data_IF_901344659012
#
_entry.id   IF_901344659012
#
_cell.length_a   1.000
_cell.length_b   1.000
_cell.length_c   1.000
_cell.angle_alpha   90.00
_cell.angle_beta   90.00
_cell.angle_gamma   90.00
#
_symmetry.space_group_name_H-M   'P 1'
#
loop_
_entity.id
_entity.type
_entity.pdbx_description
1 polymer ?
#
# COMPACT_ATOMS: atom_id res chain seq x y z
N UNK A 1 -28.12 -10.17 -1.74
CA UNK A 1 -27.22 -8.96 -0.48
C UNK A 1 -28.38 -8.46 -0.18
N UNK A 2 -28.25 -7.94 1.28
CA UNK A 2 -29.46 -6.40 1.83
C UNK A 2 -28.61 -5.75 1.18
N UNK A 3 -29.26 -4.45 0.91
CA UNK A 3 -28.30 -3.50 0.74
C UNK A 3 -29.08 -2.15 1.76
N UNK A 4 -28.54 -1.46 2.37
CA UNK A 4 -28.81 -0.22 2.80
C UNK A 4 -28.54 0.75 2.57
N UNK A 5 -28.83 1.93 2.57
CA UNK A 5 -28.91 3.17 1.88
C UNK A 5 -29.10 4.77 3.00
N UNK A 6 -28.28 4.88 3.50
CA UNK A 6 -28.60 6.03 4.23
C UNK A 6 -27.92 7.48 3.96
N UNK A 7 -28.85 8.74 4.17
CA UNK A 7 -28.58 10.04 4.01
C UNK A 7 -27.51 10.26 5.12
N UNK A 8 -26.36 10.25 5.55
CA UNK A 8 -25.92 10.50 7.09
C UNK A 8 -25.07 11.95 6.76
N UNK A 9 -25.32 12.69 5.46
CA UNK A 9 -24.35 14.40 5.20
C UNK A 9 -22.52 13.76 4.48
N UNK A 10 -22.04 14.68 5.01
CA UNK A 10 -20.92 14.95 3.90
C UNK A 10 -19.94 14.32 4.91
N UNK A 11 -19.87 14.07 6.61
CA UNK A 11 -18.69 13.19 7.42
C UNK A 11 -19.64 12.52 8.40
N UNK A 12 -20.09 11.40 8.13
CA UNK A 12 -20.46 10.71 8.73
C UNK A 12 -19.45 9.82 9.70
N UNK A 13 -19.79 9.85 10.88
CA UNK A 13 -19.22 8.89 11.81
C UNK A 13 -19.78 7.02 11.74
N UNK A 14 -18.69 6.24 11.41
CA UNK A 14 -19.79 4.67 11.32
C UNK A 14 -18.45 4.06 12.37
N UNK A 15 -19.38 3.59 13.12
CA UNK A 15 -18.86 3.11 14.30
C UNK A 15 -19.31 1.49 13.45
N UNK A 16 -18.25 0.69 13.66
CA UNK A 16 -18.57 -0.74 12.73
C UNK A 16 -17.96 -1.72 13.93
N UNK A 17 -18.49 -2.89 14.01
CA UNK A 17 -18.00 -4.52 14.52
C UNK A 17 -18.62 -5.51 13.38
N UNK A 18 -17.15 -5.96 12.58
CA UNK A 18 -17.52 -6.87 12.17
C UNK A 18 -16.81 -8.15 12.13
N UNK A 19 -17.37 -9.24 12.46
CA UNK A 19 -17.10 -10.64 12.98
C UNK A 19 -16.73 -11.41 11.48
N UNK A 20 -16.19 -11.16 9.89
CA UNK A 20 -15.97 -11.11 9.21
C UNK A 20 -15.08 -10.33 8.30
N UNK A 21 -14.75 -10.13 6.82
CA UNK A 21 -13.90 -9.61 6.73
C UNK A 21 -14.79 -7.99 6.47
N UNK A 22 -13.96 -6.77 6.47
CA UNK A 22 -14.60 -5.92 6.10
C UNK A 22 -13.90 -4.57 5.44
N UNK A 23 -14.62 -4.52 4.43
CA UNK A 23 -14.56 -3.48 3.30
C UNK A 23 -15.01 -2.31 3.62
N UNK A 24 -13.67 -1.24 3.63
CA UNK A 24 -14.66 -0.04 3.41
C UNK A 24 -13.84 1.04 2.75
N UNK A 25 -14.28 1.82 2.07
CA UNK A 25 -14.06 3.06 1.01
C UNK A 25 -15.19 3.97 0.81
N UNK A 26 -13.93 5.13 0.75
CA UNK A 26 -14.31 6.83 0.56
C UNK A 26 -15.09 6.60 -0.72
N UNK A 27 -16.72 7.51 -1.04
CA UNK A 27 -16.51 7.94 -2.16
C UNK A 27 -16.53 8.91 -2.13
N UNK A 28 -16.87 10.21 -3.27
CA UNK A 28 -17.32 10.95 -3.72
C UNK A 28 -18.61 11.61 -3.71
N UNK A 29 -19.49 11.01 -3.04
CA UNK A 29 -21.46 11.02 -2.83
C UNK A 29 -21.34 11.64 -1.11
N UNK A 30 -22.38 11.66 -1.10
CA UNK A 30 -22.99 12.07 -0.04
C UNK A 30 -23.80 10.69 0.41
N UNK A 31 -23.91 9.74 -0.06
CA UNK A 31 -24.82 8.57 0.45
C UNK A 31 -24.17 7.61 0.89
N UNK A 32 -24.57 7.04 2.21
CA UNK A 32 -23.58 5.90 2.42
C UNK A 32 -24.69 4.12 2.59
N UNK A 33 -23.47 3.50 1.71
CA UNK A 33 -24.31 2.32 1.44
C UNK A 33 -23.65 0.95 2.08
N UNK A 34 -24.18 0.22 2.93
CA UNK A 34 -23.90 -1.02 3.22
C UNK A 34 -24.33 -1.98 2.93
N UNK A 35 -23.37 -2.86 2.79
CA UNK A 35 -23.66 -4.50 2.24
C UNK A 35 -23.29 -5.42 2.41
N UNK A 36 -24.14 -6.49 3.10
CA UNK A 36 -23.53 -7.34 4.01
C UNK A 36 -23.70 -9.00 2.77
N UNK A 37 -23.46 -9.96 2.84
CA UNK A 37 -23.42 -11.69 2.13
C UNK A 37 -24.90 -11.73 3.36
N UNK A 38 -24.91 -11.57 4.51
CA UNK A 38 -26.24 -12.67 5.27
C UNK A 38 -27.40 -11.35 5.65
N UNK A 39 -28.13 -11.47 5.70
CA UNK A 39 -29.17 -10.88 6.46
C UNK A 39 -29.35 -10.25 7.92
N UNK A 40 -28.58 -10.67 8.32
CA UNK A 40 -28.06 -10.43 10.02
C UNK A 40 -26.70 -9.44 9.87
N UNK A 41 -27.58 -8.24 9.49
CA UNK A 41 -26.70 -7.18 9.98
C UNK A 41 -27.68 -6.02 10.64
N UNK A 42 -26.96 -5.22 11.75
CA UNK A 42 -27.86 -4.90 12.53
C UNK A 42 -27.34 -3.31 12.12
N UNK A 43 -28.43 -2.40 11.89
CA UNK A 43 -27.74 -0.80 11.79
C UNK A 43 -28.54 0.38 12.48
N UNK A 44 -27.81 0.84 13.74
CA UNK A 44 -28.23 1.75 14.90
C UNK A 44 -27.75 3.11 14.82
N UNK A 45 -28.95 3.45 14.63
CA UNK A 45 -28.59 5.51 14.89
C UNK A 45 -27.99 5.82 15.97
N UNK A 46 -26.60 6.46 15.94
CA UNK A 46 -26.24 7.01 16.92
C UNK A 46 -26.46 8.68 16.40
N UNK A 47 -25.72 9.68 17.52
CA UNK A 47 -26.16 11.08 17.51
C UNK A 47 -25.58 11.83 16.33
N UNK A 48 -24.11 11.16 15.69
CA UNK A 48 -23.01 12.00 14.68
C UNK A 48 -23.34 10.82 13.68
N UNK A 49 -23.91 9.56 13.05
CA UNK A 49 -23.82 8.84 12.29
C UNK A 49 -24.43 7.64 12.84
N UNK A 50 -23.98 6.36 12.20
CA UNK A 50 -24.59 4.78 12.97
C UNK A 50 -23.27 3.44 13.70
N UNK A 51 -24.05 2.75 13.89
CA UNK A 51 -23.23 1.84 14.38
C UNK A 51 -24.14 0.61 13.58
N UNK A 52 -22.93 -0.35 13.36
CA UNK A 52 -23.09 -1.50 12.06
C UNK A 52 -22.45 -3.16 12.69
N UNK A 53 -23.07 -3.57 13.26
CA UNK A 53 -22.76 -4.94 13.65
C UNK A 53 -23.24 -6.09 12.70
N UNK A 54 -21.89 -6.62 11.63
CA UNK A 54 -22.27 -7.62 11.07
C UNK A 54 -21.36 -8.88 11.31
N UNK A 55 -21.75 -10.09 11.02
CA UNK A 55 -21.79 -11.16 11.75
C UNK A 55 -21.39 -12.25 10.00
N UNK A 56 -21.05 -11.54 8.93
CA UNK A 56 -20.44 -11.71 7.73
C UNK A 56 -19.92 -10.59 6.96
N UNK A 57 -19.51 -10.84 6.01
CA UNK A 57 -18.12 -10.01 5.15
C UNK A 57 -19.48 -8.51 4.83
N UNK A 58 -19.20 -7.78 4.77
CA UNK A 58 -19.28 -6.24 5.14
C UNK A 58 -18.73 -5.48 4.06
N UNK A 59 -19.21 -4.85 3.41
CA UNK A 59 -18.98 -3.85 2.65
C UNK A 59 -19.22 -2.04 2.84
N UNK A 60 -18.61 -1.44 3.23
CA UNK A 60 -19.39 -0.08 3.61
C UNK A 60 -18.87 1.15 2.85
N UNK A 61 -19.58 1.89 2.11
CA UNK A 61 -19.08 2.72 1.01
C UNK A 61 -19.76 4.33 1.83
N UNK A 62 -18.64 4.98 2.00
CA UNK A 62 -18.63 6.35 2.84
C UNK A 62 -18.69 7.36 2.08
N UNK A 63 -19.17 8.85 2.43
CA UNK A 63 -18.29 9.76 1.90
C UNK A 63 -16.82 9.72 2.09
N UNK A 64 -15.86 10.69 1.27
CA UNK A 64 -14.17 10.70 1.63
C UNK A 64 -14.10 11.31 3.01
N UNK A 65 -14.68 12.39 3.29
CA UNK A 65 -14.33 12.82 4.49
C UNK A 65 -15.23 12.47 5.89
N UNK A 66 -15.85 11.46 5.61
CA UNK A 66 -16.23 10.25 7.02
C UNK A 66 -15.21 9.73 7.50
N UNK A 67 -15.67 9.47 8.76
CA UNK A 67 -14.58 8.60 9.71
C UNK A 67 -15.13 7.17 10.25
N UNK A 68 -14.37 6.68 9.99
CA UNK A 68 -14.42 4.87 10.66
C UNK A 68 -13.97 5.03 11.96
N UNK A 69 -14.54 4.30 12.80
CA UNK A 69 -14.44 3.77 14.13
C UNK A 69 -14.45 2.32 14.19
N UNK A 70 -13.55 1.56 13.60
CA UNK A 70 -13.62 -0.15 13.51
C UNK A 70 -13.61 -0.69 15.42
N UNK A 71 -14.48 -1.06 15.98
CA UNK A 71 -14.22 -1.76 17.61
C UNK A 71 -13.61 -2.84 17.42
N UNK A 72 -14.24 -3.89 16.34
CA UNK A 72 -13.41 -5.28 16.30
C UNK A 72 -13.67 -5.68 14.64
N UNK A 73 -12.76 -6.40 13.88
CA UNK A 73 -12.45 -6.37 13.00
C UNK A 73 -11.92 -8.42 12.81
N UNK A 74 -13.04 -9.39 13.13
CA UNK A 74 -12.31 -10.72 13.19
C UNK A 74 -11.45 -11.03 12.07
N UNK A 75 -12.15 -10.94 10.73
CA UNK A 75 -11.45 -11.26 9.34
C UNK A 75 -10.55 -9.88 9.11
N UNK A 76 -10.63 -9.72 7.55
CA UNK A 76 -9.38 -9.21 6.89
C UNK A 76 -10.38 -7.28 7.30
N UNK A 77 -9.29 -6.48 7.03
CA UNK A 77 -9.88 -5.35 6.95
C UNK A 77 -9.28 -4.44 5.76
N UNK A 78 -9.95 -3.90 5.21
CA UNK A 78 -9.35 -3.25 3.71
C UNK A 78 -10.39 -1.70 3.76
N UNK A 79 -9.21 -0.81 4.17
CA UNK A 79 -9.95 0.97 4.08
C UNK A 79 -9.29 1.47 2.79
N UNK A 80 -9.96 2.18 1.83
CA UNK A 80 -9.20 2.88 0.66
C UNK A 80 -10.31 3.76 1.12
N UNK A 81 -9.44 5.03 0.21
CA UNK A 81 -10.08 6.32 -0.11
C UNK A 81 -10.58 6.83 1.05
N UNK A 82 -10.59 7.21 2.06
CA UNK A 82 -11.51 8.05 3.10
C UNK A 82 -10.65 8.80 3.85
N UNK A 83 -10.30 9.98 3.27
CA UNK A 83 -9.91 11.67 4.08
C UNK A 83 -9.72 11.58 5.74
N UNK A 84 -11.39 11.29 6.25
CA UNK A 84 -11.11 11.77 7.67
C UNK A 84 -10.78 10.69 8.35
N UNK A 85 -10.80 10.23 9.62
CA UNK A 85 -10.03 9.90 10.98
C UNK A 85 -10.48 8.31 10.72
N UNK A 86 -9.68 7.25 10.63
CA UNK A 86 -9.83 5.95 10.75
C UNK A 86 -9.23 5.09 12.43
N UNK A 87 -9.94 5.05 12.74
CA UNK A 87 -9.74 4.68 14.49
C UNK A 87 -9.91 3.33 14.42
N UNK A 88 -9.41 2.54 14.57
CA UNK A 88 -9.13 0.57 14.99
C UNK A 88 -8.98 0.05 16.05
N UNK A 89 -10.05 -0.63 16.84
CA UNK A 89 -9.67 -0.84 18.11
C UNK A 89 -8.47 -2.12 17.50
N UNK A 90 -9.19 -3.11 17.21
CA UNK A 90 -8.97 -4.96 16.82
C UNK A 90 -9.28 -5.01 15.95
N UNK A 91 -7.89 -6.01 15.63
CA UNK A 91 -8.00 -6.60 13.85
C UNK A 91 -7.23 -7.76 13.90
N UNK A 92 -8.11 -9.08 14.04
CA UNK A 92 -7.29 -10.31 14.12
C UNK A 92 -6.68 -10.61 12.85
N UNK A 93 -7.18 -10.08 11.94
CA UNK A 93 -6.82 -10.65 9.94
C UNK A 93 -6.13 -9.53 9.48
N UNK A 94 -5.51 -9.99 8.39
CA UNK A 94 -4.70 -8.83 7.74
C UNK A 94 -5.25 -7.43 7.56
N UNK A 95 -4.71 -6.66 7.51
CA UNK A 95 -5.23 -5.29 8.03
C UNK A 95 -4.47 -4.30 6.35
N UNK A 96 -5.27 -3.67 5.70
CA UNK A 96 -4.77 -2.94 4.66
C UNK A 96 -5.36 -1.57 4.77
N UNK A 97 -4.44 -0.42 4.58
CA UNK A 97 -4.98 1.15 4.67
C UNK A 97 -4.40 1.37 3.79
N UNK A 98 -5.28 2.25 2.62
CA UNK A 98 -4.89 3.14 1.78
C UNK A 98 -5.29 4.31 1.70
N UNK A 99 -4.65 5.23 1.13
CA UNK A 99 -5.35 6.78 1.05
C UNK A 99 -6.01 7.48 2.45
N UNK A 100 -6.16 7.14 3.19
CA UNK A 100 -6.12 7.68 4.22
C UNK A 100 -5.90 8.81 4.82
N UNK A 101 -6.67 9.70 5.97
CA UNK A 101 -6.28 10.83 6.58
C UNK A 101 -5.53 10.09 8.10
N UNK A 102 -5.75 10.85 8.75
CA UNK A 102 -5.23 10.30 10.04
C UNK A 102 -5.61 8.71 10.77
N UNK A 103 -4.60 7.65 10.93
CA UNK A 103 -4.72 6.57 11.36
C UNK A 103 -4.26 6.51 12.92
N UNK A 104 -5.42 5.51 13.59
CA UNK A 104 -5.35 5.14 15.12
C UNK A 104 -5.64 3.59 15.32
N UNK A 105 -4.70 2.51 15.13
CA UNK A 105 -4.68 1.73 15.41
C UNK A 105 -4.67 1.16 17.20
N UNK A 106 -4.92 0.77 17.63
CA UNK A 106 -4.61 -0.11 19.40
C UNK A 106 -4.04 -1.65 18.87
N UNK A 107 -4.43 -2.39 18.14
CA UNK A 107 -4.16 -3.77 18.18
C UNK A 107 -4.35 -4.50 16.79
N UNK A 108 -3.58 -5.33 16.05
CA UNK A 108 -3.61 -5.89 14.99
C UNK A 108 -3.07 -7.19 14.94
N UNK A 109 -3.53 -8.20 15.06
CA UNK A 109 -2.88 -9.95 15.03
C UNK A 109 -2.35 -10.24 13.48
N UNK A 110 -2.65 -9.90 12.61
CA UNK A 110 -2.45 -10.11 11.11
C UNK A 110 -1.26 -9.08 10.95
N UNK A 111 -0.69 -9.00 9.75
CA UNK A 111 0.11 -8.67 8.52
C UNK A 111 -0.82 -6.53 8.89
N UNK A 112 -0.37 -5.75 8.97
CA UNK A 112 -0.38 -4.70 8.96
C UNK A 112 0.54 -3.72 7.90
N UNK A 113 -0.60 -3.17 6.79
CA UNK A 113 -0.16 -2.14 5.36
C UNK A 113 -0.94 -1.59 5.52
N UNK A 114 0.01 0.06 5.77
CA UNK A 114 -0.59 1.48 5.64
C UNK A 114 0.37 2.01 4.63
N UNK A 115 -0.59 2.80 3.64
CA UNK A 115 0.50 3.20 2.63
C UNK A 115 -0.94 4.82 1.94
N UNK A 116 0.21 5.82 1.71
CA UNK A 116 -0.32 7.22 1.14
C UNK A 116 -1.15 7.99 2.45
N UNK A 117 -0.59 7.89 3.67
CA UNK A 117 -1.78 8.54 4.57
C UNK A 117 -1.49 10.02 4.74
N UNK A 118 -1.97 10.70 4.63
CA UNK A 118 -2.44 12.23 4.53
C UNK A 118 -2.00 12.73 6.07
N UNK A 119 -2.32 12.29 6.92
CA UNK A 119 -1.80 12.37 8.61
C UNK A 119 -1.14 11.73 9.28
N UNK A 120 -1.05 11.75 10.57
CA UNK A 120 -0.41 11.26 11.51
C UNK A 120 -0.91 9.82 11.77
N UNK A 121 -0.13 8.90 12.02
CA UNK A 121 -0.56 7.02 12.16
C UNK A 121 0.30 6.90 13.20
N UNK A 122 -0.51 6.59 14.41
CA UNK A 122 -0.50 5.92 16.03
C UNK A 122 -0.47 4.39 16.24
N UNK A 123 0.17 3.76 16.35
CA UNK A 123 0.26 2.43 16.03
C UNK A 123 0.78 2.06 17.83
N UNK A 124 -0.46 0.85 18.23
CA UNK A 124 0.20 0.60 19.68
C UNK A 124 0.70 -0.82 19.02
N UNK A 125 -0.01 -1.87 18.88
CA UNK A 125 0.67 -3.51 19.28
C UNK A 125 -0.01 -4.16 17.73
N UNK A 126 1.05 -4.44 16.92
CA UNK A 126 0.71 -5.44 15.66
C UNK A 126 1.80 -6.73 16.53
N UNK A 127 1.08 -8.04 16.01
CA UNK A 127 1.77 -9.45 16.40
C UNK A 127 2.48 -9.87 15.20
N UNK A 128 1.47 -9.01 13.99
CA UNK A 128 2.26 -9.62 12.60
C UNK A 128 3.31 -8.84 12.26
N UNK A 129 3.60 -8.72 11.14
CA UNK A 129 4.66 -7.54 10.26
C UNK A 129 4.07 -6.38 10.01
N UNK A 130 4.45 -5.14 10.26
CA UNK A 130 4.47 -3.80 10.00
C UNK A 130 4.82 -3.18 8.63
N UNK A 131 4.10 -2.62 7.48
CA UNK A 131 5.23 -2.01 6.57
C UNK A 131 3.67 -0.13 6.40
N UNK A 132 4.18 0.63 6.56
CA UNK A 132 4.37 2.03 6.28
C UNK A 132 4.88 2.51 5.60
N UNK A 133 4.30 3.15 4.25
CA UNK A 133 5.28 4.13 3.30
C UNK A 133 4.12 5.35 3.14
N UNK A 134 4.66 5.97 2.48
CA UNK A 134 4.26 7.68 1.78
C UNK A 134 2.96 8.56 2.92
N UNK A 135 3.75 8.92 4.11
CA UNK A 135 3.04 9.40 5.39
C UNK A 135 3.17 10.73 5.12
N UNK A 136 2.56 11.69 5.42
CA UNK A 136 3.03 12.97 5.31
C UNK A 136 3.09 13.78 6.77
N UNK A 137 2.42 12.88 8.10
CA UNK A 137 2.71 13.06 9.01
C UNK A 137 3.29 12.37 10.34
N UNK A 138 3.23 12.28 11.06
CA UNK A 138 4.40 11.70 12.30
C UNK A 138 3.85 9.94 12.23
N UNK A 139 4.92 9.57 12.76
CA UNK A 139 5.09 7.68 12.36
C UNK A 139 5.07 7.40 14.01
N UNK A 140 4.17 6.91 14.68
CA UNK A 140 4.28 6.78 16.37
C UNK A 140 3.87 4.83 16.81
N UNK A 141 4.45 4.15 16.98
CA UNK A 141 4.25 2.76 16.42
C UNK A 141 4.85 2.21 18.36
N UNK A 142 3.95 1.85 19.41
CA UNK A 142 4.55 1.09 20.49
C UNK A 142 5.23 -0.13 20.36
N UNK A 143 5.10 -1.13 19.68
CA UNK A 143 5.50 -2.55 19.34
C UNK A 143 4.86 -3.12 17.71
N UNK A 144 5.75 -4.10 17.37
CA UNK A 144 5.80 -5.16 16.29
C UNK A 144 6.30 -6.33 16.93
N UNK A 145 5.82 -7.09 16.80
CA UNK A 145 5.97 -8.57 17.01
C UNK A 145 7.27 -9.33 15.69
N UNK A 146 6.53 -8.79 14.36
CA UNK A 146 7.22 -9.53 13.49
C UNK A 146 8.28 -8.21 12.90
N UNK A 147 8.41 -8.84 11.47
CA UNK A 147 9.71 -7.14 10.73
C UNK A 147 8.52 -5.85 10.60
N UNK A 148 9.25 -4.44 10.87
CA UNK A 148 8.88 -3.15 10.21
C UNK A 148 9.29 -2.94 9.27
N UNK A 149 8.98 -2.24 8.06
CA UNK A 149 9.44 -1.70 7.12
C UNK A 149 9.04 -0.75 7.37
N UNK A 150 9.76 1.07 7.06
CA UNK A 150 9.37 2.46 7.03
C UNK A 150 10.20 3.07 6.18
N UNK A 151 9.13 3.17 4.76
CA UNK A 151 9.56 4.38 3.88
C UNK A 151 8.44 5.63 3.60
N UNK A 152 9.69 6.33 2.97
CA UNK A 152 8.39 7.87 2.68
C UNK A 152 8.19 8.79 3.83
N UNK A 153 8.73 9.23 5.33
CA UNK A 153 7.60 9.34 6.46
C UNK A 153 8.35 10.82 6.46
N UNK A 154 7.22 11.58 5.90
CA UNK A 154 7.42 13.26 5.96
C UNK A 154 7.87 13.63 7.34
N UNK A 155 7.22 13.18 7.92
CA UNK A 155 7.39 13.71 9.68
C UNK A 155 8.33 12.67 10.40
N UNK A 156 8.16 13.05 12.16
CA UNK A 156 9.11 12.28 12.99
C UNK A 156 8.32 10.50 13.03
N UNK A 157 9.53 9.84 13.13
CA UNK A 157 9.08 8.87 13.80
C UNK A 157 9.83 8.35 15.02
N UNK A 158 8.47 7.47 15.67
CA UNK A 158 9.07 6.82 16.87
C UNK A 158 8.54 5.86 17.05
N UNK A 159 9.65 5.01 17.39
CA UNK A 159 9.56 2.74 17.36
C UNK A 159 9.95 2.70 18.94
N UNK A 160 8.99 1.99 19.86
CA UNK A 160 9.28 1.76 20.87
C UNK A 160 9.73 -0.07 20.95
N UNK A 161 9.07 -0.92 20.60
CA UNK A 161 10.08 -1.99 20.37
C UNK A 161 9.59 -3.32 18.91
N UNK A 162 10.51 -3.79 18.08
CA UNK A 162 10.38 -4.51 16.91
C UNK A 162 11.54 -5.61 17.66
N UNK A 163 10.73 -6.57 17.77
CA UNK A 163 11.29 -8.35 17.32
C UNK A 163 11.77 -9.18 16.98
N UNK A 164 11.70 -8.59 15.67
CA UNK A 164 11.73 -8.83 13.99
C UNK A 164 13.33 -7.86 13.70
N UNK A 165 13.07 -7.70 12.05
CA UNK A 165 14.26 -6.97 11.76
C UNK A 165 13.42 -5.68 11.33
N UNK A 166 14.05 -4.50 11.15
CA UNK A 166 13.68 -3.52 10.96
C UNK A 166 14.62 -2.80 9.80
N UNK A 167 13.74 -2.11 8.83
CA UNK A 167 14.35 -1.66 7.61
C UNK A 167 13.24 -0.11 7.26
N UNK A 168 14.57 0.94 6.81
CA UNK A 168 13.92 2.03 6.96
C UNK A 168 14.79 3.02 5.86
N UNK A 169 13.64 3.50 4.78
CA UNK A 169 14.11 4.18 3.81
C UNK A 169 13.70 5.75 3.42
N UNK A 170 14.03 6.45 4.45
CA UNK A 170 13.51 7.82 4.89
C UNK A 170 14.79 9.37 4.32
N UNK A 171 13.91 10.16 4.17
CA UNK A 171 14.37 11.44 3.95
C UNK A 171 14.61 12.41 4.92
N UNK A 172 14.75 11.33 6.24
CA UNK A 172 14.59 12.30 7.68
C UNK A 172 14.40 13.82 7.54
N UNK A 173 13.15 14.64 7.92
CA UNK A 173 13.51 15.88 8.14
C UNK A 173 14.64 16.56 8.71
N UNK A 174 14.80 17.72 8.20
CA UNK A 174 16.05 18.47 8.97
C UNK A 174 15.39 19.00 10.42
N UNK A 175 16.51 19.10 11.47
CA UNK A 175 16.27 19.31 12.85
C UNK A 175 15.12 18.73 13.45
N UNK A 176 14.65 17.29 12.55
CA UNK A 176 13.81 16.39 13.48
C UNK A 176 14.64 15.74 14.09
N UNK A 177 13.49 15.21 15.42
CA UNK A 177 14.56 14.05 15.96
C UNK A 177 13.41 13.09 15.98
N UNK A 178 14.25 11.68 15.74
CA UNK A 178 13.18 10.15 15.37
C UNK A 178 13.81 9.28 16.60
N UNK A 179 13.23 8.18 16.94
CA UNK A 179 13.52 7.35 17.76
C UNK A 179 13.25 6.41 18.26
N UNK A 180 14.20 5.32 18.04
CA UNK A 180 14.07 3.88 17.65
C UNK A 180 14.43 3.35 18.78
N UNK A 181 13.27 2.25 19.61
CA UNK A 181 13.89 1.68 20.85
C UNK A 181 14.76 0.47 20.67
N UNK A 182 14.02 -0.43 21.20
CA UNK A 182 14.39 -2.04 21.68
C UNK A 182 13.94 -2.92 19.90
N UNK A 183 15.15 -3.01 19.41
CA UNK A 183 15.16 -3.98 18.01
C UNK A 183 15.84 -5.34 18.27
N UNK A 184 15.13 -6.82 18.14
CA UNK A 184 15.68 -7.68 18.99
C UNK A 184 16.57 -8.27 17.53
N UNK A 185 15.99 -7.92 16.15
CA UNK A 185 16.82 -8.46 15.10
C UNK A 185 17.80 -6.74 14.05
N UNK A 186 18.02 -7.04 12.99
CA UNK A 186 18.48 -6.00 12.56
C UNK A 186 17.94 -4.80 11.76
N UNK A 187 18.67 -4.02 12.28
CA UNK A 187 18.13 -2.42 12.00
C UNK A 187 19.18 -1.71 10.97
N UNK A 188 18.62 -1.62 9.37
CA UNK A 188 18.92 -1.07 8.24
C UNK A 188 18.55 0.20 8.20
N UNK A 189 19.00 0.91 8.09
CA UNK A 189 18.82 2.49 7.98
C UNK A 189 19.45 3.23 6.25
N UNK A 190 18.45 3.66 5.67
CA UNK A 190 18.79 3.75 4.60
C UNK A 190 18.44 5.49 3.77
N UNK A 191 19.52 6.51 4.26
CA UNK A 191 19.43 7.81 4.26
C UNK A 191 19.19 8.35 2.68
N UNK A 192 18.18 9.24 2.49
CA UNK A 192 17.53 9.45 1.14
C UNK A 192 17.84 10.94 1.09
N UNK A 193 18.06 11.03 -0.62
CA UNK A 193 18.38 12.78 -0.79
C UNK A 193 19.71 13.28 -0.34
N UNK A 194 19.42 14.85 -0.73
CA UNK A 194 20.67 15.46 0.07
C UNK A 194 20.91 16.12 1.26
N UNK A 195 19.84 15.50 2.24
CA UNK A 195 19.80 15.77 3.83
C UNK A 195 20.93 14.81 4.31
N UNK A 196 20.91 14.64 5.77
CA UNK A 196 21.86 13.93 6.17
C UNK A 196 21.15 13.52 7.52
N UNK A 197 21.76 12.38 8.44
CA UNK A 197 20.84 12.17 9.67
C UNK A 197 22.59 11.54 10.72
N UNK A 198 21.92 12.69 11.60
CA UNK A 198 22.98 11.87 13.34
C UNK A 198 22.52 10.86 13.65
N UNK A 199 22.96 9.79 13.60
CA UNK A 199 22.91 8.52 14.11
C UNK A 199 23.67 8.72 15.92
N UNK A 200 22.90 8.35 17.08
CA UNK A 200 23.15 8.31 18.23
C UNK A 200 22.93 6.88 18.83
N UNK A 201 23.77 5.76 18.32
CA UNK A 201 23.60 4.62 19.20
C UNK A 201 23.78 4.28 20.25
N UNK A 202 22.78 3.68 20.58
CA UNK A 202 23.14 3.00 22.39
C UNK A 202 24.03 1.88 22.74
N UNK A 203 24.40 1.83 23.66
CA UNK A 203 25.37 0.82 24.34
C UNK A 203 24.95 -0.58 23.82
N UNK A 204 23.79 -0.85 23.60
CA UNK A 204 22.69 -2.29 23.45
C UNK A 204 22.97 -2.58 21.57
N UNK A 205 23.66 -1.87 21.06
CA UNK A 205 23.88 -1.81 19.69
C UNK A 205 24.77 -2.59 19.29
N UNK A 206 24.67 -4.25 18.75
CA UNK A 206 26.43 -4.78 19.25
C UNK A 206 27.04 -5.14 18.06
N UNK A 207 26.51 -4.55 16.75
CA UNK A 207 27.32 -4.51 15.64
C UNK A 207 27.12 -3.52 14.93
N UNK A 208 27.73 -2.92 14.39
CA UNK A 208 27.70 -1.42 13.48
C UNK A 208 28.09 -1.47 11.91
N UNK A 209 27.34 -1.58 10.81
CA UNK A 209 27.95 -2.01 9.30
C UNK A 209 27.42 0.02 9.03
N UNK A 210 28.78 0.03 8.78
CA UNK A 210 28.95 1.20 8.21
C UNK A 210 29.70 1.82 6.69
N UNK A 211 29.45 2.47 5.46
CA UNK A 211 30.54 2.43 4.34
C UNK A 211 31.83 2.98 4.81
N UNK A 212 33.06 2.56 4.54
CA UNK A 212 34.09 3.08 5.10
C UNK A 212 34.89 4.42 5.40
N UNK A 213 33.56 5.22 4.32
CA UNK A 213 33.46 6.96 3.59
C UNK A 213 33.19 7.46 4.98
N UNK A 214 32.62 6.97 6.11
CA UNK A 214 31.63 7.50 7.06
C UNK A 214 32.82 7.51 8.51
N UNK A 215 32.72 9.02 9.07
CA UNK A 215 33.17 9.12 10.63
C UNK A 215 32.44 8.12 11.20
N UNK A 216 33.09 6.83 12.18
CA UNK A 216 32.46 6.70 13.99
C UNK A 216 32.97 7.64 14.67
N UNK A 217 32.09 8.34 15.65
CA UNK A 217 32.97 8.98 16.77
C UNK A 217 32.38 8.16 18.07
N UNK A 218 33.07 8.10 18.88
CA UNK A 218 33.15 7.22 20.20
C UNK A 218 32.58 8.51 21.17
N UNK A 219 31.58 8.80 21.79
CA UNK A 219 31.41 9.52 23.18
C UNK A 219 30.84 8.82 24.39
N UNK A 220 31.94 8.48 25.14
CA UNK A 220 31.34 7.71 26.21
C UNK A 220 30.71 6.42 25.98
N UNK A 221 29.32 6.20 26.20
CA UNK A 221 28.96 4.85 26.19
C UNK A 221 28.09 4.76 24.69
N UNK A 222 28.17 6.40 24.04
CA UNK A 222 27.85 6.03 22.84
C UNK A 222 28.64 6.50 21.40
N UNK A 223 28.13 5.46 20.14
CA UNK A 223 28.52 5.52 19.21
C UNK A 223 27.98 6.39 17.97
N UNK A 224 28.85 7.46 17.41
CA UNK A 224 27.84 8.40 16.63
C UNK A 224 28.25 8.61 15.62
N UNK A 225 27.11 8.12 14.28
CA UNK A 225 27.63 8.26 12.86
C UNK A 225 27.00 9.36 12.07
N UNK A 226 27.54 10.40 11.43
CA UNK A 226 26.97 11.43 10.66
C UNK A 226 26.94 11.30 9.30
N UNK A 227 26.06 11.19 8.53
CA UNK A 227 25.55 10.77 7.36
C UNK A 227 25.46 12.58 6.42
N UNK A 228 25.80 12.50 5.67
CA UNK A 228 25.40 14.05 5.26
C UNK A 228 25.86 15.51 5.52
N UNK A 229 24.69 15.84 5.95
CA UNK A 229 25.28 17.15 6.88
C UNK A 229 24.58 17.21 8.04
N UNK A 230 24.12 15.67 8.55
CA UNK A 230 23.86 15.47 9.59
C UNK A 230 22.55 16.51 10.57
N UNK A 231 21.95 17.14 9.90
CA UNK A 231 20.78 18.06 10.77
C UNK A 231 19.55 17.14 11.23
N UNK A 232 19.50 15.94 10.60
CA UNK A 232 18.07 15.22 11.75
C UNK A 232 19.07 14.16 13.00
N UNK A 233 18.63 14.09 13.80
CA UNK A 233 19.06 13.27 14.60
C UNK A 233 18.60 11.99 15.08
N UNK A 234 18.85 10.74 15.08
CA UNK A 234 18.25 9.69 14.98
C UNK A 234 18.99 8.59 16.21
N UNK A 235 18.21 8.72 17.08
CA UNK A 235 18.13 7.87 18.59
C UNK A 235 18.35 6.27 17.65
N UNK A 236 19.05 5.46 18.44
CA UNK A 236 18.51 3.99 18.10
C UNK A 236 19.10 3.44 19.49
N UNK A 237 18.58 2.60 20.26
CA UNK A 237 18.70 2.05 21.70
C UNK A 237 19.53 0.88 21.93
N UNK A 238 19.00 0.10 20.88
CA UNK A 238 19.39 -1.51 20.91
C UNK A 238 19.12 -1.49 19.72
N UNK A 239 19.87 -2.50 19.49
CA UNK A 239 19.78 -4.06 18.09
C UNK A 239 20.93 -4.46 17.95
N UNK A 240 21.07 -6.32 17.50
CA UNK A 240 21.25 -7.17 16.71
C UNK A 240 22.56 -6.30 16.53
N UNK A 241 22.41 -5.56 14.83
CA UNK A 241 23.27 -4.98 14.23
C UNK A 241 22.84 -3.87 13.46
N UNK A 242 23.46 -2.46 13.58
CA UNK A 242 22.40 -1.54 12.68
C UNK A 242 23.73 -1.06 11.30
N UNK A 243 22.90 -1.06 10.32
CA UNK A 243 23.81 -0.85 8.90
C UNK A 243 22.95 0.06 8.74
N UNK A 244 23.73 1.33 8.10
CA UNK A 244 23.35 2.83 7.88
C UNK A 244 23.99 2.63 5.97
N UNK A 245 23.23 3.24 5.77
CA UNK A 245 24.02 3.79 4.19
C UNK A 245 22.76 4.76 3.64
N UNK A 246 23.67 5.42 2.89
CA UNK A 246 23.57 6.38 1.85
C UNK A 246 22.76 5.93 0.60
N UNK A 247 21.99 6.66 -0.03
CA UNK A 247 21.05 6.60 -1.20
C UNK A 247 21.71 6.07 -2.25
N UNK A 248 22.90 6.36 -2.49
CA UNK A 248 23.60 6.88 -3.86
C UNK A 248 24.29 4.96 -3.88
N UNK A 249 24.74 4.34 -2.83
CA UNK A 249 25.24 3.19 -2.92
C UNK A 249 24.20 2.08 -3.90
N UNK A 250 24.44 1.20 -4.95
CA UNK A 250 23.81 0.01 -5.24
C UNK A 250 24.09 -1.25 -4.67
N UNK A 251 23.76 -1.64 -3.40
CA UNK A 251 24.39 -2.35 -3.18
C UNK A 251 23.88 -3.92 -3.73
N UNK A 252 24.53 -5.02 -4.31
CA UNK A 252 24.02 -5.83 -4.38
C UNK A 252 23.83 -7.15 -3.07
N UNK A 253 23.71 -6.70 -1.78
CA UNK A 253 23.87 -7.60 -0.84
C UNK A 253 22.53 -7.07 0.16
N UNK A 254 21.67 -6.13 0.02
CA UNK A 254 20.53 -5.69 0.04
C UNK A 254 19.54 -7.15 0.00
N UNK A 255 19.80 -8.33 -0.33
CA UNK A 255 18.69 -9.46 -0.60
C UNK A 255 17.55 -9.48 0.26
N UNK A 256 17.32 -9.24 1.45
CA UNK A 256 16.27 -9.51 2.73
C UNK A 256 15.23 -8.68 2.52
N UNK A 257 15.66 -7.30 2.72
CA UNK A 257 15.05 -6.12 2.80
C UNK A 257 14.60 -6.30 1.46
N UNK A 258 14.96 -5.59 0.93
CA UNK A 258 14.52 -5.71 -1.14
C UNK A 258 13.77 -7.45 -1.33
N UNK A 259 14.40 -8.82 -1.29
CA UNK A 259 13.22 -9.60 -1.72
C UNK A 259 12.07 -9.42 -0.99
N UNK A 260 11.73 -9.17 0.42
CA UNK A 260 10.23 -8.98 1.11
C UNK A 260 9.87 -7.86 0.73
N UNK A 261 10.65 -6.71 0.36
CA UNK A 261 10.09 -5.13 -0.28
C UNK A 261 9.84 -5.38 -1.41
N UNK A 262 9.64 -6.27 -2.65
CA UNK A 262 9.81 -6.72 -3.96
C UNK A 262 8.62 -7.22 -4.00
N UNK A 263 9.12 -8.78 -2.29
CA UNK A 263 7.72 -9.35 -2.69
C UNK A 263 6.62 -8.98 -2.82
N UNK A 264 6.14 -7.56 -1.78
CA UNK A 264 5.43 -6.75 -1.08
C UNK A 264 4.99 -5.72 -2.01
N UNK A 265 6.09 -5.35 -2.85
CA UNK A 265 5.76 -4.32 -4.49
C UNK A 265 4.96 -4.73 -5.53
N UNK A 266 5.41 -6.00 -5.59
CA UNK A 266 4.12 -7.03 -6.54
C UNK A 266 2.76 -7.20 -6.33
N UNK A 267 3.21 -7.92 -4.47
CA UNK A 267 1.98 -8.08 -4.32
C UNK A 267 0.81 -7.09 -4.22
N UNK A 268 1.60 -5.38 -3.79
CA UNK A 268 0.64 -4.58 -3.21
C UNK A 268 0.06 -3.78 -5.01
N UNK A 269 1.40 -3.86 -5.91
CA UNK A 269 0.86 -3.86 -7.94
C UNK A 269 -0.43 -4.61 -8.10
N UNK A 270 -0.08 -6.09 -7.73
CA UNK A 270 -1.21 -6.78 -7.90
C UNK A 270 -2.60 -6.33 -7.01
N UNK A 271 -2.57 -6.19 -5.79
CA UNK A 271 -3.93 -5.51 -5.55
C UNK A 271 -4.42 -4.50 -5.92
N UNK A 272 -3.00 -3.39 -5.89
CA UNK A 272 -3.69 -2.17 -6.79
C UNK A 272 -4.64 -2.06 -8.21
N UNK A 273 -3.95 -3.35 -9.29
CA UNK A 273 -4.45 -3.57 -10.09
C UNK A 273 -5.87 -4.51 -9.99
N UNK A 274 -6.20 -5.07 -9.18
CA UNK A 274 -6.91 -5.74 -8.51
C UNK A 274 -8.26 -4.76 -8.54
N UNK A 275 -7.64 -4.19 -8.01
CA UNK A 275 -8.79 -2.76 -7.04
C UNK A 275 -9.37 -1.78 -8.22
N UNK A 276 -8.36 -1.49 -9.46
CA UNK A 276 -8.80 -0.65 -10.51
C UNK A 276 -9.62 -1.49 -11.33
N UNK A 277 -9.47 -2.73 -11.31
CA UNK A 277 -10.28 -3.70 -12.60
C UNK A 277 -11.61 -3.80 -11.64
N UNK A 278 -11.66 -3.88 -10.56
CA UNK A 278 -13.52 -3.89 -9.84
C UNK A 278 -13.83 -2.30 -9.61
N UNK A 279 -12.84 -1.26 -9.37
CA UNK A 279 -13.59 0.03 -9.61
C UNK A 279 -13.80 0.26 -11.15
N UNK A 280 -13.26 0.33 -12.00
CA UNK A 280 -13.79 -0.28 -13.49
C UNK A 280 -14.83 -0.62 -13.62
N UNK A 281 -14.63 -1.94 -13.09
CA UNK A 281 -16.16 -2.45 -13.27
C UNK A 281 -17.55 -2.62 -12.52
N UNK A 282 -17.28 -1.32 -11.46
CA UNK A 282 -18.32 -1.13 -10.87
C UNK A 282 -18.84 0.55 -11.39
N UNK A 283 -17.82 1.04 -11.97
CA UNK A 283 -18.38 2.54 -13.50
C UNK A 283 -18.99 2.36 -14.40
N UNK A 284 -18.61 0.84 -14.91
CA UNK A 284 -19.00 -0.21 -15.95
C UNK A 284 -20.77 -0.57 -15.61
N UNK A 285 -20.52 -1.08 -14.34
CA UNK A 285 -22.12 -2.18 -14.38
C UNK A 285 -22.40 -0.58 -13.69
N UNK A 286 -22.58 0.51 -13.44
CA UNK A 286 -23.50 1.78 -12.77
C UNK A 286 -23.84 2.29 -14.50
N UNK A 287 -22.82 2.17 -15.32
CA UNK A 287 -23.09 2.63 -16.95
C UNK A 287 -24.13 1.57 -17.72
N UNK A 288 -24.11 0.31 -17.35
CA UNK A 288 -24.78 -0.43 -17.75
C UNK A 288 -26.29 -0.81 -17.66
N UNK A 289 -26.51 -0.45 -16.39
CA UNK A 289 -27.65 0.13 -15.67
C UNK A 289 -28.63 0.49 -17.19
N UNK A 290 -27.77 1.38 -17.94
CA UNK A 290 -28.58 2.58 -19.14
C UNK A 290 -28.33 1.51 -20.42
N UNK A 291 -27.72 0.57 -20.45
CA UNK A 291 -27.07 -0.09 -21.57
C UNK A 291 -27.82 -1.48 -21.73
N UNK A 292 -28.07 -2.36 -23.27
CA UNK A 292 -28.76 -3.89 -23.14
C UNK A 292 -27.81 -4.81 -22.82
N UNK A 293 -28.27 -5.79 -22.50
CA UNK A 293 -27.68 -6.93 -21.99
C UNK A 293 -26.28 -7.41 -23.07
N UNK A 294 -26.59 -6.94 -24.12
CA UNK A 294 -25.77 -7.14 -25.26
C UNK A 294 -23.98 -7.12 -24.19
N UNK A 295 -24.11 -5.79 -23.88
CA UNK A 295 -22.70 -5.20 -23.64
C UNK A 295 -22.60 -5.94 -22.32
N UNK A 296 -23.61 -6.21 -21.48
CA UNK A 296 -23.29 -7.05 -20.24
C UNK A 296 -22.22 -8.48 -20.05
N UNK A 297 -22.78 -8.97 -21.53
CA UNK A 297 -22.11 -10.17 -21.75
C UNK A 297 -20.66 -9.95 -22.18
N UNK A 298 -20.35 -8.88 -23.12
CA UNK A 298 -19.08 -8.48 -23.28
C UNK A 298 -18.13 -8.15 -21.98
N UNK A 299 -18.61 -7.46 -21.21
CA UNK A 299 -18.08 -7.24 -20.11
C UNK A 299 -17.81 -7.97 -19.11
N UNK A 300 -18.49 -8.78 -18.82
CA UNK A 300 -18.32 -10.16 -18.15
C UNK A 300 -17.22 -11.10 -18.55
N UNK A 301 -16.98 -11.46 -20.09
CA UNK A 301 -15.59 -11.51 -20.47
C UNK A 301 -14.64 -11.36 -20.43
N UNK A 302 -14.57 -9.91 -20.76
CA UNK A 302 -13.10 -9.27 -20.39
C UNK A 302 -13.23 -9.08 -18.93
N UNK A 303 -13.85 -9.41 -17.82
CA UNK A 303 -13.62 -9.21 -16.64
C UNK A 303 -12.78 -10.56 -16.01
N UNK A 304 -13.51 -11.86 -16.98
CA UNK A 304 -13.30 -13.26 -16.42
C UNK A 304 -11.69 -13.37 -17.30
N UNK A 305 -11.41 -12.90 -18.19
CA UNK A 305 -10.00 -12.93 -18.88
C UNK A 305 -9.05 -12.29 -18.06
N UNK A 306 -9.42 -10.56 -17.64
CA UNK A 306 -8.38 -10.76 -16.74
C UNK A 306 -8.07 -10.58 -15.17
N UNK A 307 -9.21 -11.52 -13.99
CA UNK A 307 -9.49 -12.02 -13.48
C UNK A 307 -8.27 -13.37 -13.55
N UNK A 308 -8.23 -14.04 -15.17
CA UNK A 308 -7.19 -15.29 -14.96
C UNK A 308 -6.18 -14.63 -15.51
N UNK A 309 -5.83 -13.79 -15.84
CA UNK A 309 -4.73 -12.93 -16.12
C UNK A 309 -3.78 -12.66 -14.76
N UNK A 310 -4.61 -12.05 -13.87
CA UNK A 310 -3.76 -11.97 -12.33
C UNK A 310 -3.86 -13.33 -11.62
N UNK A 311 -4.83 -14.08 -11.62
CA UNK A 311 -4.16 -15.57 -10.97
C UNK A 311 -3.08 -15.81 -11.46
N UNK A 312 -2.96 -15.90 -12.57
CA UNK A 312 -2.08 -16.42 -13.30
C UNK A 312 -0.59 -16.07 -12.91
N UNK A 313 -0.59 -14.51 -12.87
CA UNK A 313 0.71 -13.56 -12.03
C UNK A 313 0.60 -14.20 -10.82
N UNK A 314 -0.19 -14.03 -9.88
CA UNK A 314 -0.18 -14.49 -8.67
C UNK A 314 0.53 -15.97 -9.09
N UNK A 315 -0.14 -17.12 -8.85
CA UNK A 315 0.80 -18.37 -9.17
C UNK A 315 2.33 -18.19 -9.73
N UNK A 316 2.32 -17.47 -10.60
CA UNK A 316 4.12 -16.84 -10.62
C UNK A 316 4.90 -16.61 -10.09
N UNK A 317 4.51 -15.81 -9.23
CA UNK A 317 5.05 -15.13 -7.86
C UNK A 317 5.20 -15.64 -6.79
N UNK A 318 4.11 -16.64 -7.04
CA UNK A 318 4.10 -17.65 -5.83
C UNK A 318 4.89 -19.15 -6.14
N UNK A 319 5.15 -19.45 -7.31
CA UNK A 319 5.86 -20.18 -7.81
C UNK A 319 7.63 -20.06 -7.48
N UNK A 320 7.77 -18.53 -7.85
CA UNK A 320 9.03 -17.65 -7.71
C UNK A 320 9.44 -17.91 -6.42
N UNK A 321 8.39 -17.83 -5.24
CA UNK A 321 9.02 -17.34 -4.08
C UNK A 321 8.86 -18.89 -2.91
N UNK A 322 8.51 -20.04 -4.14
CA UNK A 322 8.41 -21.18 -3.07
C UNK A 322 9.78 -22.12 -3.66
N UNK A 323 10.64 -21.07 -4.85
CA UNK A 323 11.79 -21.85 -5.55
C UNK A 323 13.19 -21.07 -4.60
N UNK A 324 13.89 -21.34 -4.21
CA UNK A 324 14.82 -20.45 -3.66
C UNK A 324 15.70 -19.88 -5.11
N UNK A 325 15.82 -18.98 -4.80
CA UNK A 325 15.54 -17.96 -5.96
C UNK A 325 17.63 -18.20 -7.03
N UNK A 326 17.03 -18.86 -8.45
CA UNK A 326 18.29 -18.58 -9.31
C UNK A 326 18.41 -17.01 -9.05
N UNK A 327 19.66 -16.47 -9.37
CA UNK A 327 19.96 -15.33 -10.00
C UNK A 327 18.72 -14.62 -11.43
N UNK A 328 17.70 -13.93 -10.94
CA UNK A 328 16.81 -13.76 -11.63
C UNK A 328 17.52 -11.38 -11.76
N UNK A 329 18.28 -11.55 -12.63
CA UNK A 329 18.28 -9.86 -12.90
C UNK A 329 16.72 -9.79 -13.62
N UNK A 330 15.94 -9.11 -12.50
CA UNK A 330 14.64 -8.33 -13.59
C UNK A 330 15.44 -7.06 -13.07
N UNK A 331 15.78 -6.60 -14.58
CA UNK A 331 16.15 -5.73 -14.87
C UNK A 331 15.06 -4.95 -15.51
N UNK A 332 14.15 -4.06 -14.53
CA UNK A 332 13.53 -3.02 -14.74
C UNK A 332 14.12 -1.83 -15.35
N UNK A 333 13.85 -2.07 -16.68
CA UNK A 333 14.10 -0.60 -18.06
C UNK A 333 12.54 -0.08 -17.75
N UNK A 334 12.29 1.18 -17.26
CA UNK A 334 11.19 1.90 -17.62
C UNK A 334 11.24 2.23 -19.06
N UNK A 335 10.43 1.68 -19.54
CA UNK A 335 10.00 0.88 -21.13
C UNK A 335 10.87 -0.03 -21.76
N UNK A 336 10.27 -1.37 -21.25
CA UNK A 336 10.32 -2.80 -21.93
C UNK A 336 10.14 -2.21 -23.37
N UNK A 337 11.55 -2.32 -24.13
CA UNK A 337 10.90 -2.46 -25.42
C UNK A 337 9.98 -3.98 -26.03
N UNK A 338 9.12 -4.08 -25.90
CA UNK A 338 8.25 -4.56 -26.34
C UNK A 338 9.08 -5.31 -27.61
N UNK A 339 9.40 -6.90 -27.31
CA UNK A 339 10.53 -7.13 -28.59
C UNK A 339 9.74 -7.58 -29.62
N UNK A 340 9.84 -7.11 -30.82
CA UNK A 340 9.12 -6.97 -31.96
C UNK A 340 8.45 -9.11 -32.00
N UNK A 341 7.45 -9.01 -31.96
CA UNK A 341 6.97 -10.04 -32.25
C UNK A 341 6.89 -10.11 -33.97
N UNK A 342 8.02 -11.51 -34.00
CA UNK A 342 8.03 -11.64 -35.86
C UNK A 342 7.09 -11.10 -36.98
N UNK A 343 7.62 -10.04 -37.72
CA UNK A 343 6.47 -9.24 -38.19
C UNK A 343 5.59 -10.50 -39.26
N UNK A 344 4.16 -11.05 -38.45
CA UNK A 344 2.76 -11.47 -39.69
C UNK A 344 2.89 -9.79 -40.26
N UNK A 345 2.63 -9.78 -41.46
CA UNK A 345 2.06 -8.59 -41.94
C UNK A 345 0.48 -8.68 -41.58
N UNK A 346 0.37 -7.22 -41.15
CA UNK A 346 -0.69 -6.96 -40.16
C UNK A 346 -2.21 -6.99 -41.17
N UNK A 347 -3.27 -7.32 -40.87
CA UNK A 347 -4.22 -7.99 -41.26
C UNK A 347 -5.20 -7.14 -41.96
N UNK A 348 -5.63 -7.28 -43.10
CA UNK A 348 -6.12 -5.73 -43.29
C UNK A 348 -7.66 -5.78 -42.46
N UNK A 349 -8.19 -6.68 -42.07
CA UNK A 349 -9.30 -6.62 -41.13
C UNK A 349 -8.55 -5.63 -39.88
N UNK A 350 -7.66 -4.94 -39.06
CA UNK A 350 -7.05 -5.00 -38.42
C UNK A 350 -7.09 -2.88 -38.62
N UNK A 351 -6.60 -2.42 -40.01
CA UNK A 351 -6.55 -1.46 -40.80
C UNK A 351 -7.89 -1.19 -40.64
N UNK A 352 -9.20 -2.09 -41.41
CA UNK A 352 -10.81 -1.57 -41.49
C UNK A 352 -11.04 -1.45 -39.99
N UNK A 353 -10.62 -2.18 -39.33
CA UNK A 353 -11.33 -1.91 -37.62
C UNK A 353 -10.69 -0.38 -37.28
N UNK A 354 -9.86 -0.23 -37.24
CA UNK A 354 -9.55 1.17 -36.68
C UNK A 354 -9.97 2.42 -37.85
N UNK A 355 -10.03 2.01 -39.14
CA UNK A 355 -10.89 3.40 -39.71
C UNK A 355 -12.03 3.44 -39.01
N UNK A 356 -13.25 2.48 -39.10
CA UNK A 356 -14.10 1.94 -38.64
C UNK A 356 -14.60 2.63 -37.04
N UNK A 357 -13.60 2.78 -36.49
CA UNK A 357 -13.56 2.99 -35.30
C UNK A 357 -13.34 5.11 -35.62
N UNK A 358 -12.70 5.55 -36.61
CA UNK A 358 -12.36 6.64 -36.66
C UNK A 358 -14.24 7.33 -37.63
N UNK A 359 -14.54 6.62 -38.11
CA UNK A 359 -15.77 6.93 -38.89
C UNK A 359 -16.73 6.65 -37.83
N UNK A 360 -16.96 6.43 -36.76
CA UNK A 360 -18.09 5.94 -35.90
C UNK A 360 -17.57 7.23 -35.06
N UNK A 361 -16.49 7.66 -35.23
CA UNK A 361 -16.00 9.13 -33.96
C UNK A 361 -15.68 8.28 -32.67
N UNK A 362 -15.18 7.03 -32.32
CA UNK A 362 -14.84 6.83 -31.22
C UNK A 362 -13.62 7.23 -31.40
N UNK A 363 -12.57 7.45 -31.94
CA UNK A 363 -11.13 7.91 -32.38
C UNK A 363 -11.15 9.18 -32.83
N UNK A 364 -10.33 10.14 -32.71
CA UNK A 364 -9.89 11.35 -33.41
C UNK A 364 -8.73 10.94 -34.37
N UNK A 365 -8.23 11.51 -35.44
CA UNK A 365 -7.59 11.29 -36.77
C UNK A 365 -6.20 11.04 -36.51
N UNK A 366 -5.72 12.11 -35.11
CA UNK A 366 -4.49 11.55 -34.85
C UNK A 366 -4.38 10.37 -33.58
N UNK A 367 -5.18 10.13 -33.07
CA UNK A 367 -5.10 8.82 -32.49
C UNK A 367 -5.40 7.56 -33.69
N UNK A 368 -6.23 7.45 -34.32
CA UNK A 368 -6.21 6.86 -35.88
C UNK A 368 -5.05 6.46 -36.54
N UNK A 369 -3.89 7.88 -36.40
CA UNK A 369 -2.80 7.76 -37.26
C UNK A 369 -1.71 7.13 -36.25
N UNK A 370 -1.65 6.96 -34.56
CA UNK A 370 -0.74 6.62 -34.02
C UNK A 370 -0.80 5.54 -34.16
N UNK A 371 -2.54 4.95 -33.88
CA UNK A 371 -2.84 3.09 -33.99
C UNK A 371 -2.08 2.83 -35.28
N UNK A 372 -2.72 3.64 -36.46
CA UNK A 372 -1.77 2.66 -37.77
C UNK A 372 -0.52 2.72 -37.75
N UNK A 373 0.24 3.42 -37.54
CA UNK A 373 1.90 3.69 -37.22
C UNK A 373 2.04 2.64 -36.18
N UNK A 374 1.45 2.46 -34.90
CA UNK A 374 1.79 1.41 -33.96
C UNK A 374 1.53 0.20 -34.40
N UNK A 375 0.35 0.11 -35.40
CA UNK A 375 0.52 -1.52 -35.93
C UNK A 375 1.19 -2.09 -36.98
N UNK A 376 1.78 -0.86 -37.98
CA UNK A 376 2.48 -0.80 -39.06
C UNK A 376 3.88 -1.01 -38.75
N UNK A 377 4.66 -0.88 -37.16
CA UNK A 377 5.90 -0.86 -36.85
C UNK A 377 6.75 0.53 -37.34
N UNK A 378 5.99 1.27 -37.50
CA UNK A 378 6.86 2.63 -37.53
C UNK A 378 6.79 3.44 -36.37
N UNK A 379 7.51 3.45 -35.94
CA UNK A 379 8.32 4.64 -34.93
C UNK A 379 9.42 5.17 -35.23
#
# INVERSE_FOLDING_TARGET
MPIEKLDLGLTPQIEISCYANLDVRGIPTVETRLESDASSFQVTPTEMGVRVESYSNCTVRIPEQGSLHALEASGGLRVKDLIGNVDLESVKGTCYLRRTGPVRLAESYGELRIRETAGDVAIGAVHGSLTVRDVRGNVEIESVSGDLILRDIAGVTRVGQVSGDMAIRNPFPADSVSHFGEIGGDATFRVEGNGGARFVLGQQVMELNVPSNLEVIEEGETRIVTVGSGQATIYVDAANSVSIKHSDEVDAEASFAYSFALGNEISDHLADITAEIEAQSEKLEANLAATSDRVRRQVERSLSIARRQVEAAQRRVERAAGQGIPDIELSFSPASRAQKPSAEPVSEAERVAVLRMLEEGQINVKQAEELLAALEGRQ
#
